data_IF_007750824567
#
_entry.id   IF_007750824567
#
_cell.length_a   1.000
_cell.length_b   1.000
_cell.length_c   1.000
_cell.angle_alpha   90.00
_cell.angle_beta   90.00
_cell.angle_gamma   90.00
#
_symmetry.space_group_name_H-M   'P 1'
#
loop_
_entity.id
_entity.type
_entity.pdbx_description
1 polymer ?
#
# COMPACT_ATOMS: atom_id res chain seq x y z
N UNK A 1 5.94 25.62 -12.77
CA UNK A 1 5.62 25.01 -11.48
C UNK A 1 4.30 23.71 -12.13
N UNK A 2 4.37 22.99 -11.03
CA UNK A 2 3.73 21.87 -11.41
C UNK A 2 2.83 21.24 -10.01
N UNK A 3 1.03 21.13 -10.36
CA UNK A 3 0.52 20.45 -10.05
C UNK A 3 0.51 19.11 -10.10
N UNK A 4 0.70 18.17 -9.39
CA UNK A 4 0.59 16.13 -9.75
C UNK A 4 -0.54 15.86 -8.43
N UNK A 5 -1.22 14.98 -9.38
CA UNK A 5 -2.67 14.12 -8.72
C UNK A 5 -2.00 12.84 -8.83
N UNK A 6 -1.26 12.17 -7.98
CA UNK A 6 -1.07 10.80 -7.91
C UNK A 6 -2.19 10.21 -6.81
N UNK A 7 -3.12 9.92 -7.58
CA UNK A 7 -4.61 9.07 -6.75
C UNK A 7 -5.03 10.01 -5.62
N UNK A 8 -5.20 11.23 -5.69
CA UNK A 8 -5.81 11.55 -4.16
C UNK A 8 -4.40 12.14 -3.54
N UNK A 9 -3.44 12.34 -3.98
CA UNK A 9 -1.87 12.57 -3.25
C UNK A 9 -1.22 13.71 -4.13
N UNK A 10 -1.83 15.34 -4.03
CA UNK A 10 -1.28 15.97 -4.64
C UNK A 10 -0.02 16.92 -4.11
N UNK A 11 0.38 17.22 -5.15
CA UNK A 11 1.84 17.91 -4.96
C UNK A 11 2.17 19.24 -5.66
N UNK A 12 2.25 20.40 -5.14
CA UNK A 12 2.65 21.68 -6.06
C UNK A 12 4.20 21.76 -6.02
N UNK A 13 4.93 22.14 -7.21
CA UNK A 13 6.54 21.87 -7.39
C UNK A 13 6.64 22.98 -8.21
N UNK A 14 8.07 23.58 -7.69
CA UNK A 14 8.40 24.89 -8.79
C UNK A 14 9.47 24.44 -9.25
N UNK A 15 10.33 24.69 -10.38
CA UNK A 15 11.40 24.86 -10.77
C UNK A 15 12.49 25.28 -9.86
N UNK A 16 13.29 24.55 -9.14
CA UNK A 16 14.59 25.29 -8.69
C UNK A 16 15.83 25.08 -8.83
N UNK A 17 16.79 26.13 -9.03
CA UNK A 17 18.25 25.69 -9.53
C UNK A 17 18.83 25.21 -8.02
N UNK A 18 19.39 24.09 -8.41
CA UNK A 18 20.28 23.51 -7.17
C UNK A 18 21.31 24.74 -6.74
N UNK A 19 21.68 24.58 -5.54
CA UNK A 19 22.07 25.91 -4.58
C UNK A 19 23.62 25.20 -4.52
N UNK A 20 23.55 24.14 -4.47
CA UNK A 20 25.22 23.15 -4.34
C UNK A 20 25.62 22.83 -5.43
N UNK A 21 27.11 23.00 -5.58
CA UNK A 21 27.76 21.65 -6.56
C UNK A 21 27.64 20.64 -6.29
N UNK A 22 26.64 19.77 -5.91
CA UNK A 22 26.49 18.61 -6.08
C UNK A 22 26.37 18.01 -7.28
N UNK A 23 26.73 16.55 -7.53
CA UNK A 23 26.22 15.79 -8.71
C UNK A 23 25.26 14.99 -8.29
N UNK A 24 23.76 15.21 -8.96
CA UNK A 24 22.76 14.57 -9.18
C UNK A 24 22.91 12.70 -9.55
N UNK A 25 22.54 11.99 -8.97
CA UNK A 25 22.48 10.80 -9.17
C UNK A 25 22.07 10.49 -10.74
N UNK A 26 22.62 9.61 -11.91
CA UNK A 26 22.28 9.16 -12.85
C UNK A 26 20.90 8.65 -12.26
N UNK A 27 19.61 8.22 -13.80
CA UNK A 27 18.36 7.90 -13.67
C UNK A 27 18.18 6.67 -13.16
N UNK A 28 19.83 5.53 -13.79
CA UNK A 28 18.98 4.48 -14.14
C UNK A 28 20.21 3.70 -12.85
N UNK A 29 20.36 4.62 -12.09
CA UNK A 29 20.90 4.63 -10.74
C UNK A 29 20.43 4.58 -9.74
N UNK A 30 19.08 5.18 -9.86
CA UNK A 30 18.00 5.49 -8.47
C UNK A 30 17.28 4.50 -8.20
N UNK A 31 16.94 3.53 -7.04
CA UNK A 31 16.22 2.93 -6.99
C UNK A 31 14.93 3.48 -5.82
N UNK A 32 13.76 2.98 -5.49
CA UNK A 32 12.94 3.55 -4.65
C UNK A 32 13.30 2.89 -3.36
N UNK A 33 12.92 4.22 -2.34
CA UNK A 33 13.72 3.48 -1.29
C UNK A 33 15.15 4.67 -0.89
N UNK A 34 16.01 4.61 -2.00
CA UNK A 34 17.25 5.32 -2.06
C UNK A 34 16.86 6.87 -1.68
N UNK A 35 18.60 7.45 -0.58
CA UNK A 35 18.07 8.22 -0.21
C UNK A 35 19.22 9.49 -0.91
N UNK A 36 18.41 10.70 -0.97
CA UNK A 36 19.21 12.26 -1.35
C UNK A 36 19.32 12.82 -0.60
N UNK A 37 20.29 13.52 -0.58
CA UNK A 37 21.07 14.61 0.63
C UNK A 37 20.69 15.73 -0.43
N UNK A 38 19.54 16.69 -0.29
CA UNK A 38 20.42 18.10 -1.02
C UNK A 38 19.28 18.94 -0.38
N UNK A 39 20.66 20.13 0.14
CA UNK A 39 20.10 21.15 0.71
C UNK A 39 20.23 21.20 1.98
N UNK A 40 20.67 19.90 2.88
CA UNK A 40 20.47 19.88 4.61
C UNK A 40 19.18 18.82 4.58
N UNK A 41 18.35 18.91 3.81
CA UNK A 41 17.70 17.75 3.95
C UNK A 41 17.16 16.24 3.22
N UNK A 42 17.14 15.23 3.99
CA UNK A 42 16.96 14.24 3.50
C UNK A 42 15.89 13.82 3.06
N UNK A 43 16.11 13.36 1.24
CA UNK A 43 14.58 12.85 0.51
C UNK A 43 14.62 11.49 0.50
N UNK A 44 13.50 10.52 0.21
CA UNK A 44 13.82 9.01 -0.63
C UNK A 44 13.22 9.23 -1.25
N UNK A 45 13.75 8.38 -2.38
CA UNK A 45 12.96 8.07 -3.60
C UNK A 45 11.33 7.41 -3.14
N UNK A 46 10.85 7.80 -3.85
CA UNK A 46 9.30 7.22 -3.31
C UNK A 46 8.82 6.89 -5.05
N UNK A 47 8.81 7.10 -5.58
CA UNK A 47 8.68 6.69 -7.10
C UNK A 47 10.07 6.86 -8.54
N UNK A 48 9.91 6.05 -9.26
CA UNK A 48 11.24 6.03 -10.31
C UNK A 48 10.61 4.99 -11.72
N UNK A 49 9.88 6.36 -12.73
CA UNK A 49 9.48 5.86 -13.67
C UNK A 49 9.50 6.69 -14.66
N UNK A 50 10.04 5.52 -15.95
CA UNK A 50 9.12 6.47 -17.14
C UNK A 50 7.98 6.47 -17.84
N UNK A 51 7.48 7.01 -18.10
CA UNK A 51 6.14 7.53 -18.94
C UNK A 51 5.58 8.44 -19.68
N UNK A 52 4.69 7.52 -20.64
CA UNK A 52 4.31 7.96 -21.66
C UNK A 52 3.22 9.12 -21.78
N UNK A 53 3.54 10.15 -22.25
CA UNK A 53 2.23 11.27 -21.80
C UNK A 53 1.48 10.48 -23.25
N UNK A 54 0.03 10.59 -22.83
CA UNK A 54 -1.04 9.78 -24.01
C UNK A 54 -1.72 10.85 -24.29
N UNK A 55 -2.12 12.10 -24.10
CA UNK A 55 -2.62 13.43 -24.10
C UNK A 55 -2.80 14.35 -23.05
N UNK A 56 -3.62 15.30 -23.42
CA UNK A 56 -3.34 16.53 -23.01
C UNK A 56 -4.70 17.38 -22.60
N UNK A 57 -5.07 18.21 -21.27
CA UNK A 57 -6.40 18.51 -21.39
C UNK A 57 -6.34 19.60 -20.63
N UNK A 58 -6.94 21.15 -20.99
CA UNK A 58 -7.06 21.88 -19.95
C UNK A 58 -6.23 23.30 -20.67
N UNK A 59 -5.79 24.16 -20.35
CA UNK A 59 -5.10 25.63 -20.46
C UNK A 59 -3.68 25.41 -20.63
N UNK A 60 -2.90 25.03 -20.73
CA UNK A 60 -1.63 24.59 -21.04
C UNK A 60 -0.76 26.39 -21.47
N UNK A 61 0.10 26.64 -20.61
CA UNK A 61 0.90 27.33 -21.56
C UNK A 61 1.95 27.09 -22.67
N UNK A 62 1.36 25.66 -23.13
CA UNK A 62 2.19 25.74 -24.62
C UNK A 62 1.43 24.81 -25.30
N UNK A 63 1.54 23.99 -26.49
CA UNK A 63 0.94 23.70 -27.68
C UNK A 63 1.76 22.27 -27.01
N UNK A 64 0.43 21.22 -26.76
CA UNK A 64 1.76 19.40 -26.52
C UNK A 64 1.67 19.50 -27.92
N UNK A 65 2.86 18.72 -28.11
CA UNK A 65 2.75 17.35 -29.40
C UNK A 65 2.07 16.61 -29.30
N UNK A 66 2.56 15.77 -29.84
CA UNK A 66 1.75 14.15 -30.19
C UNK A 66 2.40 13.36 -28.83
N UNK A 67 2.55 14.17 -27.27
CA UNK A 67 2.54 13.48 -26.46
C UNK A 67 4.40 13.56 -26.35
N UNK A 68 4.44 13.62 -25.39
CA UNK A 68 6.14 13.20 -24.50
C UNK A 68 6.13 11.73 -23.90
N UNK A 69 7.65 11.91 -23.33
CA UNK A 69 8.27 10.70 -22.15
C UNK A 69 8.53 11.29 -20.96
N UNK A 70 7.70 11.07 -20.08
CA UNK A 70 8.35 11.66 -18.74
C UNK A 70 9.26 10.74 -18.15
N UNK A 71 10.47 11.03 -17.71
CA UNK A 71 11.75 10.30 -16.79
C UNK A 71 11.70 10.92 -15.59
N UNK A 72 11.33 10.22 -14.70
CA UNK A 72 11.13 11.03 -13.87
C UNK A 72 11.55 9.99 -12.37
N UNK A 73 11.98 11.25 -11.71
CA UNK A 73 12.22 10.75 -10.14
C UNK A 73 11.82 11.44 -8.88
N UNK A 74 10.56 10.74 -8.35
CA UNK A 74 9.82 11.89 -6.99
C UNK A 74 10.61 10.95 -5.89
N UNK A 75 10.79 12.52 -5.04
CA UNK A 75 10.68 12.18 -3.52
C UNK A 75 10.24 12.56 -2.65
N UNK A 76 10.32 12.31 -1.65
CA UNK A 76 9.53 12.55 -0.71
C UNK A 76 10.82 12.51 1.03
N UNK A 77 10.02 13.62 1.95
CA UNK A 77 10.57 13.88 3.15
C UNK A 77 9.70 15.03 4.30
N UNK A 78 9.09 14.30 4.92
CA UNK A 78 7.82 14.51 5.59
C UNK A 78 6.61 15.05 4.56
N UNK A 79 6.55 16.34 4.70
CA UNK A 79 5.23 17.13 3.66
C UNK A 79 6.34 17.73 2.33
N UNK A 80 7.56 17.54 2.45
CA UNK A 80 8.27 18.11 1.26
C UNK A 80 8.07 17.03 0.01
N UNK A 81 7.93 17.44 -1.15
CA UNK A 81 7.93 16.71 -2.68
C UNK A 81 9.30 17.24 -3.45
N UNK A 82 10.17 16.34 -3.98
CA UNK A 82 11.00 17.11 -4.79
C UNK A 82 10.63 15.75 -6.23
N UNK A 83 11.04 16.52 -7.46
CA UNK A 83 10.96 15.80 -8.81
C UNK A 83 12.46 16.29 -9.31
N UNK A 84 12.66 14.60 -9.69
CA UNK A 84 14.12 14.96 -10.71
C UNK A 84 13.97 14.71 -11.65
N UNK A 85 13.60 15.68 -12.65
CA UNK A 85 13.11 15.20 -14.05
C UNK A 85 14.16 15.39 -15.37
N UNK A 86 14.29 13.75 -15.73
CA UNK A 86 15.05 13.42 -17.22
C UNK A 86 15.03 13.62 -18.37
N UNK A 87 14.04 14.09 -18.49
CA UNK A 87 13.33 13.95 -19.85
C UNK A 87 13.96 14.37 -21.11
N UNK A 88 15.09 15.77 -20.78
CA UNK A 88 15.46 16.59 -21.69
C UNK A 88 16.96 16.03 -21.49
N UNK A 89 17.24 15.11 -20.84
CA UNK A 89 18.84 15.00 -20.30
C UNK A 89 19.25 14.01 -19.78
N UNK A 90 20.54 13.61 -19.54
CA UNK A 90 20.96 13.09 -18.27
C UNK A 90 21.47 14.08 -17.01
N UNK A 91 21.02 15.30 -17.10
CA UNK A 91 21.07 16.27 -15.81
C UNK A 91 19.95 16.47 -15.43
N UNK A 92 18.94 16.27 -14.21
CA UNK A 92 17.41 16.41 -14.27
C UNK A 92 17.34 18.06 -13.79
N UNK A 93 15.94 18.07 -14.74
CA UNK A 93 15.51 19.58 -13.62
C UNK A 93 14.70 19.19 -13.07
N UNK A 94 15.23 20.05 -11.75
CA UNK A 94 14.75 19.94 -10.45
C UNK A 94 13.29 20.84 -10.03
N UNK A 95 12.72 20.14 -9.50
CA UNK A 95 10.78 20.52 -9.02
C UNK A 95 10.94 20.25 -7.64
N UNK A 96 10.82 21.70 -6.80
CA UNK A 96 10.72 20.77 -5.55
C UNK A 96 9.01 21.97 -4.79
N UNK A 97 8.70 21.73 -3.97
CA UNK A 97 7.74 21.88 -2.87
C UNK A 97 7.22 21.25 -2.16
N UNK A 98 5.97 21.14 -2.16
CA UNK A 98 4.88 20.00 -0.93
C UNK A 98 3.71 19.48 -1.51
N UNK A 99 3.67 18.07 -0.81
CA UNK A 99 2.45 17.55 -0.89
C UNK A 99 1.62 17.73 0.40
N UNK A 100 0.29 17.68 -0.60
CA UNK A 100 -1.03 18.35 0.25
C UNK A 100 -2.00 17.49 0.27
N UNK A 101 -3.14 17.23 1.38
CA UNK A 101 -4.12 16.32 1.22
C UNK A 101 -4.82 17.62 0.39
N UNK A 102 -6.53 17.25 -0.51
CA UNK A 102 -6.66 18.26 -1.27
C UNK A 102 -7.18 19.31 -0.23
N UNK A 103 -8.09 18.74 0.98
CA UNK A 103 -8.52 20.06 1.71
C UNK A 103 -7.76 20.95 2.14
N UNK A 104 -6.37 20.60 2.21
CA UNK A 104 -5.35 21.80 2.46
C UNK A 104 -4.92 22.31 2.05
N UNK A 105 -5.62 22.45 0.48
CA UNK A 105 -4.82 23.07 -0.75
C UNK A 105 -5.48 24.53 -0.61
N UNK A 106 -6.46 25.15 0.16
CA UNK A 106 -7.34 25.74 0.82
C UNK A 106 -7.87 26.69 -0.64
N UNK A 107 -8.46 25.89 -1.78
CA UNK A 107 -8.68 25.76 -3.65
C UNK A 107 -10.10 26.92 -2.95
N UNK A 108 -9.59 28.37 -3.65
CA UNK A 108 -10.39 29.70 -3.50
C UNK A 108 -11.12 29.77 -5.12
N UNK A 109 -10.85 29.47 -5.93
CA UNK A 109 -11.35 29.33 -7.35
C UNK A 109 -11.99 28.09 -8.14
N UNK A 110 -12.24 27.28 -7.28
CA UNK A 110 -12.73 25.62 -8.36
C UNK A 110 -14.70 26.40 -9.16
N UNK A 111 -14.09 25.63 -10.02
CA UNK A 111 -15.60 25.68 -11.16
C UNK A 111 -16.47 24.90 -10.16
N UNK A 112 -17.53 25.49 -10.41
CA UNK A 112 -18.95 24.44 -9.89
C UNK A 112 -19.18 23.50 -10.23
N UNK A 113 -19.89 22.36 -9.60
CA UNK A 113 -20.31 21.22 -10.38
C UNK A 113 -20.84 21.05 -11.62
N UNK A 114 -22.04 21.89 -11.88
CA UNK A 114 -22.70 22.51 -13.08
C UNK A 114 -21.54 23.07 -14.47
N UNK A 115 -20.58 23.82 -13.76
CA UNK A 115 -19.64 23.99 -14.80
C UNK A 115 -18.33 23.06 -15.06
N UNK A 116 -18.05 22.28 -14.53
CA UNK A 116 -17.47 21.20 -14.76
C UNK A 116 -18.25 20.43 -15.69
N UNK A 117 -19.61 19.96 -15.76
CA UNK A 117 -20.54 19.20 -16.60
C UNK A 117 -20.35 19.41 -17.64
N UNK A 118 -20.70 21.02 -17.76
CA UNK A 118 -20.81 21.89 -18.96
C UNK A 118 -19.71 22.15 -19.65
N UNK A 119 -18.64 21.85 -19.40
CA UNK A 119 -16.79 21.90 -19.77
C UNK A 119 -15.98 20.94 -20.09
N UNK A 120 -16.47 20.09 -19.26
CA UNK A 120 -15.16 18.58 -19.56
C UNK A 120 -16.20 17.37 -20.14
N UNK A 121 -17.25 17.44 -19.84
CA UNK A 121 -18.61 16.61 -20.16
C UNK A 121 -18.00 14.93 -19.35
N UNK A 122 -17.31 14.88 -18.25
CA UNK A 122 -16.74 14.22 -17.43
C UNK A 122 -16.99 14.72 -16.11
N UNK A 123 -17.98 13.74 -15.38
CA UNK A 123 -17.76 14.33 -13.43
C UNK A 123 -16.50 12.86 -13.38
N UNK A 124 -15.38 14.04 -12.42
CA UNK A 124 -14.48 13.36 -11.80
C UNK A 124 -15.25 12.79 -10.58
N UNK A 125 -14.56 11.40 -10.52
CA UNK A 125 -15.52 10.35 -9.02
C UNK A 125 -16.90 9.79 -9.79
N UNK A 126 -17.47 9.95 -10.69
CA UNK A 126 -18.53 9.23 -11.20
C UNK A 126 -18.49 7.93 -11.51
N UNK A 127 -19.26 7.09 -10.72
CA UNK A 127 -19.38 5.31 -10.86
C UNK A 127 -20.16 5.39 -12.50
N UNK A 128 -18.98 5.24 -13.44
CA UNK A 128 -19.91 4.70 -13.97
C UNK A 128 -20.12 3.16 -14.84
N UNK A 129 -21.08 3.03 -15.24
CA UNK A 129 -21.61 1.42 -15.74
C UNK A 129 -20.46 0.96 -17.50
N UNK A 130 -19.89 0.42 -17.76
CA UNK A 130 -19.66 -0.01 -18.94
C UNK A 130 -20.17 -1.80 -18.68
N UNK A 131 -20.33 -2.34 -20.39
CA UNK A 131 -20.31 -3.59 -20.51
C UNK A 131 -18.87 -3.86 -20.90
N UNK A 132 -18.69 -5.22 -19.75
CA UNK A 132 -17.17 -5.65 -20.17
C UNK A 132 -17.12 -6.60 -21.73
N UNK A 133 -15.84 -5.75 -22.35
CA UNK A 133 -15.77 -6.28 -23.82
C UNK A 133 -15.72 -7.39 -24.07
N UNK A 134 -14.92 -8.89 -23.24
CA UNK A 134 -14.97 -9.95 -23.40
C UNK A 134 -16.35 -11.29 -22.68
N UNK A 135 -17.09 -10.47 -21.96
CA UNK A 135 -18.38 -11.34 -21.38
C UNK A 135 -19.37 -10.34 -21.74
N UNK A 136 -19.73 -9.61 -21.77
CA UNK A 136 -21.08 -8.41 -21.49
C UNK A 136 -21.40 -8.58 -20.27
N UNK A 137 -20.64 -8.89 -19.25
CA UNK A 137 -21.12 -8.79 -17.86
C UNK A 137 -21.04 -7.19 -17.47
N UNK A 138 -22.12 -5.97 -16.84
CA UNK A 138 -21.59 -5.23 -16.24
C UNK A 138 -20.11 -4.59 -15.47
N UNK A 139 -19.47 -3.44 -15.65
CA UNK A 139 -18.67 -3.42 -14.58
C UNK A 139 -19.01 -1.89 -14.45
N UNK A 140 -18.83 -1.64 -12.70
CA UNK A 140 -18.85 -0.72 -12.60
C UNK A 140 -17.41 -0.11 -12.32
N UNK A 141 -17.26 1.16 -13.04
CA UNK A 141 -15.88 1.77 -12.59
C UNK A 141 -15.97 3.51 -12.15
N UNK A 142 -14.58 3.88 -11.49
CA UNK A 142 -14.82 5.16 -11.07
C UNK A 142 -14.24 5.98 -12.41
N UNK A 143 -15.24 6.74 -13.26
CA UNK A 143 -14.68 7.75 -14.45
C UNK A 143 -13.65 8.99 -14.06
N UNK A 144 -12.19 8.91 -14.45
CA UNK A 144 -11.50 9.43 -14.82
C UNK A 144 -10.67 9.18 -13.05
N UNK A 145 -11.01 8.15 -11.95
CA UNK A 145 -9.99 7.33 -11.11
C UNK A 145 -9.44 6.52 -11.26
N UNK A 146 -9.96 5.47 -12.36
CA UNK A 146 -9.74 4.38 -12.22
C UNK A 146 -9.46 4.28 -13.54
N UNK A 147 -8.22 3.84 -14.72
CA UNK A 147 -7.69 3.76 -15.72
C UNK A 147 -8.26 2.32 -16.23
N UNK A 148 -8.39 1.61 -15.39
CA UNK A 148 -8.43 0.07 -15.43
C UNK A 148 -9.44 -0.82 -14.32
N UNK A 149 -9.95 -2.14 -14.85
CA UNK A 149 -10.97 -2.83 -14.31
C UNK A 149 -10.58 -3.84 -14.57
N UNK A 150 -11.28 -4.70 -13.83
CA UNK A 150 -10.40 -6.18 -13.51
C UNK A 150 -12.24 -6.77 -13.24
N UNK A 151 -12.69 -7.39 -14.69
CA UNK A 151 -14.43 -7.83 -14.58
C UNK A 151 -14.65 -8.77 -13.11
N UNK A 152 -15.37 -8.33 -12.81
CA UNK A 152 -15.98 -9.01 -11.86
C UNK A 152 -16.38 -10.58 -12.19
N UNK A 153 -17.16 -10.42 -13.36
CA UNK A 153 -17.75 -11.80 -13.80
C UNK A 153 -17.02 -12.61 -14.56
N UNK A 154 -16.01 -12.66 -15.41
CA UNK A 154 -14.94 -13.26 -15.79
C UNK A 154 -13.52 -12.67 -15.55
N UNK A 155 -12.79 -11.69 -15.09
CA UNK A 155 -11.46 -11.48 -14.34
C UNK A 155 -10.66 -11.43 -15.19
N UNK A 156 -10.90 -10.88 -16.71
CA UNK A 156 -10.57 -10.05 -17.77
C UNK A 156 -10.11 -8.54 -17.34
N UNK A 157 -8.80 -8.07 -17.77
CA UNK A 157 -8.30 -6.42 -17.02
C UNK A 157 -8.96 -6.08 -18.40
N UNK A 158 -9.54 -5.03 -17.80
CA UNK A 158 -9.81 -4.23 -18.91
C UNK A 158 -9.57 -2.28 -18.53
N UNK A 159 -8.74 -1.80 -19.64
CA UNK A 159 -8.30 -0.74 -19.78
C UNK A 159 -9.55 0.00 -20.28
N UNK A 160 -9.42 1.24 -19.21
CA UNK A 160 -10.97 2.23 -19.26
C UNK A 160 -10.64 3.51 -19.63
N UNK A 161 -9.30 4.05 -20.05
CA UNK A 161 -8.40 5.03 -20.06
C UNK A 161 -8.81 5.86 -21.57
N UNK A 162 -8.96 4.94 -22.62
CA UNK A 162 -9.51 5.33 -23.61
C UNK A 162 -11.08 6.11 -24.61
N UNK A 163 -11.60 6.49 -25.20
CA UNK A 163 -12.72 6.66 -25.56
C UNK A 163 -13.61 5.13 -25.42
N UNK A 164 -13.25 3.92 -25.76
CA UNK A 164 -14.16 2.58 -25.70
C UNK A 164 -13.19 2.05 -24.55
N UNK A 165 -13.85 1.08 -24.31
CA UNK A 165 -13.07 0.12 -23.40
C UNK A 165 -12.51 -0.82 -23.75
N UNK A 166 -11.28 -1.68 -23.87
CA UNK A 166 -10.66 -2.52 -24.32
C UNK A 166 -10.04 -3.80 -23.16
N UNK A 167 -10.04 -4.91 -23.45
CA UNK A 167 -9.52 -6.16 -22.82
C UNK A 167 -7.94 -6.09 -23.52
N UNK A 168 -7.23 -5.57 -22.14
CA UNK A 168 -5.68 -5.70 -22.79
C UNK A 168 -5.47 -7.02 -21.87
N UNK A 169 -5.98 -7.66 -20.93
CA UNK A 169 -5.66 -9.27 -20.46
C UNK A 169 -7.01 -10.14 -20.54
N UNK A 170 -7.11 -11.48 -21.16
CA UNK A 170 -8.06 -12.42 -20.57
C UNK A 170 -7.94 -13.04 -19.75
N UNK A 171 -8.82 -13.36 -18.69
CA UNK A 171 -8.59 -14.46 -17.77
C UNK A 171 -8.38 -15.88 -18.39
N UNK A 172 -7.18 -15.85 -16.62
CA UNK A 172 -7.40 -17.42 -16.29
C UNK A 172 -8.14 -18.07 -15.55
N UNK A 173 -8.77 -19.11 -15.37
CA UNK A 173 -9.46 -20.04 -14.73
C UNK A 173 -9.40 -18.81 -13.21
N UNK A 174 -10.59 -18.63 -13.26
CA UNK A 174 -10.71 -17.92 -11.66
C UNK A 174 -11.57 -18.88 -11.16
N UNK A 175 -10.47 -18.82 -9.81
CA UNK A 175 -11.43 -19.33 -8.55
C UNK A 175 -12.51 -18.21 -7.90
N UNK A 176 -13.59 -19.12 -7.51
CA UNK A 176 -14.56 -18.43 -6.85
C UNK A 176 -13.69 -17.45 -5.45
N UNK A 177 -14.06 -16.46 -5.79
CA UNK A 177 -13.30 -15.64 -3.89
C UNK A 177 -14.73 -15.40 -3.07
N UNK A 178 -14.29 -15.85 -1.86
CA UNK A 178 -15.60 -15.61 -0.88
C UNK A 178 -15.62 -14.29 0.05
N UNK A 179 -15.78 -13.21 -0.80
CA UNK A 179 -15.13 -11.79 -0.16
C UNK A 179 -16.25 -11.86 0.88
N UNK A 180 -16.00 -10.91 2.22
CA UNK A 180 -16.98 -10.47 3.17
C UNK A 180 -17.79 -9.08 2.58
N UNK A 181 -17.31 -8.42 1.94
CA UNK A 181 -17.84 -7.53 1.56
C UNK A 181 -18.11 -7.58 -0.01
N UNK A 182 -19.50 -7.68 -0.86
CA UNK A 182 -19.35 -7.81 -2.32
C UNK A 182 -19.13 -6.13 -2.83
N UNK A 183 -18.55 -6.15 -4.00
CA UNK A 183 -18.24 -4.97 -4.87
C UNK A 183 -19.47 -4.33 -4.77
N UNK A 184 -19.51 -2.91 -4.94
CA UNK A 184 -21.08 -2.15 -4.87
C UNK A 184 -21.79 -2.03 -3.71
N UNK A 185 -21.10 -2.82 -2.75
CA UNK A 185 -21.21 -2.42 -1.47
C UNK A 185 -21.22 -0.45 -1.24
N UNK A 186 -22.06 0.41 -0.06
CA UNK A 186 -21.63 1.49 0.58
C UNK A 186 -21.49 1.33 1.77
N UNK A 187 -20.40 2.14 1.77
CA UNK A 187 -19.83 2.07 3.73
C UNK A 187 -20.02 3.34 4.22
N UNK A 188 -21.09 3.84 4.99
CA UNK A 188 -21.38 5.78 5.92
C UNK A 188 -20.14 5.37 6.59
N UNK A 189 -19.13 6.28 6.06
CA UNK A 189 -18.01 6.85 7.51
C UNK A 189 -18.00 8.26 7.81
N UNK A 190 -18.02 8.68 8.70
CA UNK A 190 -17.88 10.00 8.82
C UNK A 190 -18.77 10.80 8.10
N UNK A 191 -20.31 10.56 7.94
CA UNK A 191 -21.33 11.68 7.46
C UNK A 191 -20.66 11.43 6.01
N UNK A 192 -20.11 10.11 5.31
CA UNK A 192 -19.68 10.51 3.80
C UNK A 192 -19.94 8.90 3.47
N UNK A 193 -20.52 8.78 2.27
CA UNK A 193 -20.85 7.36 1.71
C UNK A 193 -19.38 6.66 0.59
N UNK A 194 -19.28 5.85 0.77
CA UNK A 194 -18.09 5.38 -0.25
C UNK A 194 -17.92 4.06 -0.30
N UNK A 195 -18.23 3.88 -1.65
CA UNK A 195 -18.92 2.87 -2.44
C UNK A 195 -17.24 2.03 -2.61
N UNK A 196 -17.33 0.82 -2.17
CA UNK A 196 -16.61 -0.35 -2.62
C UNK A 196 -16.17 -0.53 -4.37
N UNK A 197 -15.24 -0.23 -4.86
CA UNK A 197 -14.98 -0.47 -6.26
C UNK A 197 -14.24 -1.12 -6.53
N UNK A 198 -13.22 -1.82 -5.80
CA UNK A 198 -12.16 -2.72 -6.25
C UNK A 198 -11.76 -4.11 -4.87
N UNK A 199 -11.53 -5.44 -5.06
CA UNK A 199 -11.00 -6.26 -4.02
C UNK A 199 -10.17 -7.03 -4.31
N UNK A 200 -9.11 -7.36 -3.62
CA UNK A 200 -7.96 -8.47 -4.07
C UNK A 200 -7.53 -9.29 -2.73
N UNK A 201 -7.11 -10.62 -3.18
CA UNK A 201 -6.50 -11.18 -2.11
C UNK A 201 -4.94 -10.89 -2.33
N UNK A 202 -4.71 -11.03 -1.10
CA UNK A 202 -2.83 -11.41 -1.08
C UNK A 202 -2.54 -12.28 -0.59
N UNK A 203 -1.30 -12.35 -0.53
CA UNK A 203 -0.85 -13.82 0.29
C UNK A 203 0.65 -13.54 1.12
N UNK A 204 1.15 -13.60 1.93
CA UNK A 204 2.26 -13.92 1.74
C UNK A 204 2.84 -15.63 0.97
N UNK A 205 4.03 -15.50 0.10
CA UNK A 205 4.61 -16.45 -0.19
C UNK A 205 5.32 -17.36 0.59
N UNK A 206 5.85 -16.88 1.44
CA UNK A 206 6.68 -17.70 2.89
C UNK A 206 5.72 -19.23 3.04
N UNK A 207 6.39 -20.45 2.51
CA UNK A 207 5.85 -21.45 2.60
C UNK A 207 6.08 -21.79 4.28
N UNK A 208 6.66 -21.33 4.82
CA UNK A 208 6.90 -21.86 6.23
C UNK A 208 5.65 -20.90 7.11
N UNK A 209 5.33 -19.69 6.76
CA UNK A 209 4.05 -19.41 7.78
C UNK A 209 3.32 -18.62 7.06
N UNK A 210 2.99 -19.60 5.90
CA UNK A 210 1.57 -19.14 5.03
C UNK A 210 0.57 -18.01 5.78
N UNK A 211 0.56 -16.55 4.73
CA UNK A 211 -0.50 -16.17 5.57
C UNK A 211 -1.67 -15.44 4.09
N UNK A 212 -3.16 -15.17 4.45
CA UNK A 212 -3.19 -14.53 3.17
C UNK A 212 -4.42 -13.11 3.75
N UNK A 213 -5.14 -12.31 3.14
CA UNK A 213 -5.80 -11.22 3.65
C UNK A 213 -6.53 -10.98 2.51
N UNK A 214 -8.03 -10.42 2.59
CA UNK A 214 -8.14 -9.13 1.71
C UNK A 214 -8.46 -8.17 1.84
N UNK A 215 -8.24 -7.31 0.79
CA UNK A 215 -7.82 -6.05 0.71
C UNK A 215 -9.30 -5.28 -0.06
N UNK A 216 -9.97 -4.51 0.27
CA UNK A 216 -11.30 -3.83 0.09
C UNK A 216 -10.93 -2.10 -0.54
N UNK A 217 -10.92 -2.08 -1.28
CA UNK A 217 -10.73 -0.48 -1.92
C UNK A 217 -12.15 0.00 -2.21
N UNK A 218 -12.33 1.41 -1.15
CA UNK A 218 -13.79 1.97 -1.45
C UNK A 218 -12.90 3.30 -1.81
N UNK A 219 -13.46 4.35 -2.03
CA UNK A 219 -13.86 5.52 -3.28
C UNK A 219 -15.02 5.95 -2.72
N UNK A 220 -14.78 7.78 -2.57
CA UNK A 220 -15.55 8.73 -2.26
C UNK A 220 -14.94 10.02 -3.40
N UNK A 221 -15.61 10.22 -4.37
CA UNK A 221 -15.44 11.48 -5.10
C UNK A 221 -14.57 12.97 -4.48
N UNK A 222 -15.60 13.19 -3.26
CA UNK A 222 -14.74 14.25 -2.68
C UNK A 222 -13.68 14.01 -1.73
N UNK A 223 -13.90 12.77 -0.42
CA UNK A 223 -13.02 12.61 0.13
C UNK A 223 -11.72 11.41 -0.33
N UNK A 224 -11.56 11.17 -1.56
CA UNK A 224 -10.71 9.81 -2.21
C UNK A 224 -10.45 8.64 -1.53
N UNK A 225 -9.54 7.87 -1.06
CA UNK A 225 -9.63 6.15 -1.82
C UNK A 225 -9.42 6.09 0.19
N UNK A 226 -10.12 5.13 0.12
CA UNK A 226 -9.86 4.49 1.63
C UNK A 226 -9.62 2.56 1.28
N UNK A 227 -9.13 1.96 2.48
CA UNK A 227 -8.91 0.34 2.53
C UNK A 227 -9.54 0.22 3.40
N UNK A 228 -10.00 -1.02 3.41
CA UNK A 228 -10.01 -1.85 4.72
C UNK A 228 -9.55 -3.30 4.05
N UNK A 229 -8.74 -3.90 4.84
CA UNK A 229 -8.24 -4.88 4.96
C UNK A 229 -8.67 -5.79 6.10
N UNK A 230 -9.35 -7.25 5.67
CA UNK A 230 -9.40 -8.40 6.21
C UNK A 230 -8.76 -9.35 6.21
N UNK A 231 -7.99 -9.84 7.70
CA UNK A 231 -7.17 -10.73 7.99
C UNK A 231 -7.11 -11.88 8.96
N UNK A 232 -6.75 -12.84 9.33
CA UNK A 232 -7.33 -13.75 10.42
C UNK A 232 -7.20 -12.90 11.92
N UNK A 233 -6.56 -11.93 11.76
CA UNK A 233 -6.44 -11.37 13.18
C UNK A 233 -7.73 -10.11 12.91
N UNK A 234 -7.99 -9.54 12.27
CA UNK A 234 -9.25 -8.98 11.83
C UNK A 234 -9.90 -7.44 10.94
N UNK A 235 -10.22 -6.61 11.20
CA UNK A 235 -10.37 -5.74 10.81
C UNK A 235 -9.31 -4.31 10.75
N UNK A 236 -9.03 -3.74 9.70
CA UNK A 236 -8.19 -2.65 9.49
C UNK A 236 -8.75 -1.59 8.63
N UNK A 237 -9.17 -0.63 8.99
CA UNK A 237 -9.00 0.89 7.94
C UNK A 237 -7.61 0.85 7.47
N UNK A 238 -7.43 1.20 6.50
CA UNK A 238 -5.94 1.87 5.82
C UNK A 238 -6.07 2.90 5.36
N UNK A 239 -5.31 3.88 5.19
CA UNK A 239 -5.05 5.16 4.45
C UNK A 239 -3.94 5.44 3.59
N UNK A 240 -3.54 6.19 3.00
CA UNK A 240 -2.17 6.52 2.43
C UNK A 240 -2.13 7.72 2.88
N UNK A 241 -0.08 7.72 3.53
CA UNK A 241 0.11 9.49 4.15
C UNK A 241 0.45 9.99 3.42
N UNK A 242 0.00 11.29 2.92
CA UNK A 242 0.13 12.61 2.82
C UNK A 242 1.52 13.02 2.90
N UNK A 243 1.79 13.02 4.22
CA UNK A 243 3.13 13.18 4.89
C UNK A 243 3.61 11.68 5.20
N UNK A 244 5.30 11.51 4.97
CA UNK A 244 6.08 10.52 5.42
C UNK A 244 6.64 10.66 6.49
N UNK A 245 6.76 9.06 7.54
CA UNK A 245 7.54 9.18 8.58
C UNK A 245 9.33 9.48 8.48
N UNK A 246 9.62 10.02 9.08
CA UNK A 246 10.80 10.91 10.09
C UNK A 246 11.74 8.91 9.91
N UNK A 247 13.00 8.82 9.82
CA UNK A 247 14.19 7.65 10.36
C UNK A 247 13.81 8.25 12.08
N UNK A 248 13.97 7.49 12.60
CA UNK A 248 14.43 7.50 14.23
C UNK A 248 15.77 6.76 14.44
N UNK A 249 15.60 5.58 14.33
CA UNK A 249 16.77 4.53 14.40
C UNK A 249 16.40 3.03 13.23
N UNK A 250 17.61 2.13 13.39
CA UNK A 250 17.34 1.10 12.89
C UNK A 250 15.84 0.38 13.23
N UNK A 251 15.51 0.35 14.18
CA UNK A 251 14.09 -0.58 14.34
C UNK A 251 12.84 0.48 14.63
N UNK A 252 12.73 1.83 14.45
CA UNK A 252 11.41 2.84 14.23
C UNK A 252 11.68 3.82 13.81
N UNK A 253 10.46 4.37 13.47
CA UNK A 253 10.30 5.62 13.05
C UNK A 253 8.97 6.42 13.53
N UNK A 254 9.23 7.69 13.01
CA UNK A 254 8.40 8.77 13.92
C UNK A 254 7.53 9.59 12.94
N UNK A 255 6.12 9.23 13.65
CA UNK A 255 4.87 9.92 12.41
C UNK A 255 4.44 10.68 13.42
N UNK A 256 3.73 12.34 12.66
CA UNK A 256 2.48 12.49 13.90
C UNK A 256 3.22 12.64 15.44
N UNK A 257 4.03 13.17 15.74
CA UNK A 257 4.60 12.75 17.45
C UNK A 257 4.48 11.85 17.90
N UNK A 258 3.98 10.54 17.25
CA UNK A 258 4.56 9.18 18.26
C UNK A 258 5.42 8.39 17.10
N UNK A 259 6.09 7.29 18.25
CA UNK A 259 7.51 6.77 17.37
C UNK A 259 6.45 5.43 17.64
N UNK A 260 6.66 4.92 15.82
CA UNK A 260 5.89 3.45 15.86
C UNK A 260 7.38 2.43 15.89
N UNK A 261 7.21 1.37 16.47
CA UNK A 261 8.63 0.09 16.86
C UNK A 261 8.13 -0.85 15.41
N UNK A 262 9.20 -1.15 14.81
CA UNK A 262 8.99 -2.36 13.56
C UNK A 262 8.46 -3.65 14.63
N UNK A 263 7.69 -4.14 13.59
CA UNK A 263 7.07 -5.89 13.74
C UNK A 263 7.43 -6.48 12.78
N UNK A 264 7.07 -6.53 11.67
CA UNK A 264 7.42 -7.87 10.57
C UNK A 264 7.77 -7.21 9.27
N UNK A 265 8.74 -7.71 9.30
CA UNK A 265 8.97 -7.65 7.45
C UNK A 265 8.38 -8.71 6.28
N UNK A 266 7.72 -8.69 5.69
CA UNK A 266 7.03 -9.80 4.75
C UNK A 266 6.91 -8.96 3.43
N UNK A 267 6.96 -10.28 2.34
CA UNK A 267 6.44 -9.61 1.32
C UNK A 267 4.56 -10.34 1.17
N UNK A 268 4.08 -9.17 0.30
CA UNK A 268 2.72 -9.06 -0.09
C UNK A 268 2.54 -9.99 -1.75
N UNK A 269 2.18 -10.49 -1.98
CA UNK A 269 1.73 -11.06 -3.38
C UNK A 269 0.27 -10.88 -3.73
N UNK A 270 -0.08 -10.29 -5.50
CA UNK A 270 -1.43 -10.06 -5.50
C UNK A 270 -1.52 -11.75 -5.83
N UNK A 271 -2.64 -12.57 -5.22
CA UNK A 271 -3.27 -13.83 -5.78
C UNK A 271 -4.33 -13.28 -6.76
N UNK A 272 -5.15 -12.64 -6.46
CA UNK A 272 -6.30 -12.13 -7.23
C UNK A 272 -6.40 -10.91 -7.10
N UNK A 273 -7.24 -9.95 -8.11
CA UNK A 273 -8.06 -8.66 -7.61
C UNK A 273 -9.18 -8.69 -8.91
N UNK A 274 -10.34 -7.64 -8.30
CA UNK A 274 -11.29 -7.72 -8.93
C UNK A 274 -12.20 -6.45 -8.78
N UNK A 275 -12.56 -5.64 -9.95
CA UNK A 275 -13.05 -4.38 -9.94
C UNK A 275 -12.32 -3.80 -10.12
N UNK A 276 -11.94 -1.74 -9.95
CA UNK A 276 -11.75 -0.96 -10.35
C UNK A 276 -10.50 -0.66 -9.04
N UNK A 277 -9.59 -0.07 -9.54
CA UNK A 277 -8.40 0.37 -8.66
C UNK A 277 -7.78 1.49 -9.07
N UNK A 278 -6.69 2.02 -8.29
CA UNK A 278 -6.43 3.31 -8.61
C UNK A 278 -4.64 3.09 -9.30
N UNK A 279 -4.21 2.27 -9.18
CA UNK A 279 -3.33 1.66 -10.34
C UNK A 279 -3.83 0.17 -11.09
N UNK A 280 -2.66 -0.42 -12.08
CA UNK A 280 -2.91 -1.17 -12.78
C UNK A 280 -2.37 -2.79 -12.31
N UNK A 281 -3.04 -2.98 -11.11
CA UNK A 281 -3.41 -4.75 -10.24
C UNK A 281 -2.90 -5.42 -11.17
N UNK A 282 -1.91 -6.34 -11.53
CA UNK A 282 -1.58 -7.67 -11.45
C UNK A 282 -1.61 -8.61 -10.71
N UNK A 283 -2.06 -9.85 -11.48
CA UNK A 283 -1.66 -11.11 -10.35
C UNK A 283 -0.27 -11.40 -10.68
N UNK A 284 0.45 -11.94 -9.57
CA UNK A 284 1.29 -11.93 -9.37
C UNK A 284 2.50 -11.15 -8.70
N UNK A 285 2.13 -9.35 -8.68
CA UNK A 285 2.39 -8.42 -8.93
C UNK A 285 3.15 -8.34 -6.46
N UNK A 286 4.22 -7.95 -6.08
CA UNK A 286 5.03 -8.62 -5.19
C UNK A 286 5.45 -7.10 -4.32
N UNK A 287 5.22 -6.86 -3.17
CA UNK A 287 5.60 -5.42 -2.80
C UNK A 287 6.27 -6.41 -1.57
N UNK A 288 7.57 -5.50 -1.13
CA UNK A 288 8.11 -5.52 0.48
C UNK A 288 7.24 -5.15 1.08
N UNK A 289 7.03 -5.73 2.48
CA UNK A 289 5.67 -4.74 3.45
C UNK A 289 7.07 -4.90 4.70
N UNK A 290 7.03 -3.85 5.61
CA UNK A 290 7.48 -3.34 6.45
C UNK A 290 6.20 -2.88 7.45
N UNK A 291 5.98 -3.43 8.19
CA UNK A 291 4.85 -2.79 9.36
C UNK A 291 5.67 -2.13 10.85
N UNK A 292 4.94 -1.18 10.99
CA UNK A 292 5.53 -0.45 12.19
C UNK A 292 4.18 -0.34 13.30
N UNK A 293 4.46 -0.26 14.79
CA UNK A 293 2.99 -0.01 15.59
C UNK A 293 3.81 0.62 16.79
N UNK A 294 2.31 1.05 16.99
CA UNK A 294 2.35 1.84 18.36
C UNK A 294 1.23 1.82 18.90
N UNK A 295 0.68 1.73 20.04
CA UNK A 295 -0.58 0.65 20.93
C UNK A 295 -1.19 -0.21 19.48
N UNK A 296 -2.59 0.82 19.37
CA UNK A 296 -3.21 -0.41 18.34
C UNK A 296 -3.33 0.18 16.58
N UNK A 297 -2.36 1.27 16.41
CA UNK A 297 -2.26 2.02 15.19
C UNK A 297 -1.12 1.43 14.45
N UNK A 298 -0.96 1.21 13.31
CA UNK A 298 0.10 0.55 11.94
C UNK A 298 0.55 1.55 11.79
N UNK A 299 1.60 1.92 11.21
CA UNK A 299 2.25 2.21 9.74
C UNK A 299 2.94 1.28 9.36
N UNK A 300 2.47 1.21 7.56
CA UNK A 300 2.70 -0.11 7.02
C UNK A 300 3.64 1.11 5.43
N UNK A 301 5.17 0.16 5.82
CA UNK A 301 5.96 0.90 4.27
C UNK A 301 5.87 -0.13 3.03
N UNK A 302 5.53 0.54 2.31
CA UNK A 302 4.97 -0.77 0.90
C UNK A 302 6.52 -0.59 0.06
N UNK A 303 7.31 -1.33 -0.81
CA UNK A 303 8.76 -0.82 -1.55
C UNK A 303 8.17 -1.98 -2.46
N UNK A 304 7.44 -1.40 -3.76
CA UNK A 304 7.63 -2.49 -4.88
C UNK A 304 8.90 -2.13 -5.63
N UNK A 305 9.76 -2.53 -6.96
CA UNK A 305 10.20 -2.36 -8.05
C UNK A 305 10.18 -0.54 -8.51
N UNK A 306 8.85 -0.19 -8.58
CA UNK A 306 8.97 1.48 -8.84
C UNK A 306 8.26 2.21 -8.16
N UNK A 307 8.30 1.92 -6.92
CA UNK A 307 7.21 2.60 -5.65
C UNK A 307 7.55 2.16 -4.53
N UNK A 308 8.05 3.33 -3.77
CA UNK A 308 7.96 3.12 -2.29
C UNK A 308 6.42 4.40 -1.55
N UNK A 309 5.61 3.44 -0.99
CA UNK A 309 4.47 4.08 -0.35
C UNK A 309 4.72 4.29 1.35
N UNK A 310 3.85 4.96 1.86
CA UNK A 310 3.42 4.71 3.37
C UNK A 310 2.15 4.78 3.70
N UNK A 311 0.92 3.95 4.25
CA UNK A 311 0.01 4.04 4.62
C UNK A 311 0.08 3.41 6.30
N UNK A 312 -0.69 4.26 6.66
CA UNK A 312 -1.69 4.46 8.16
C UNK A 312 -2.79 3.21 8.22
N UNK A 313 -2.76 2.52 9.19
CA UNK A 313 -4.22 1.65 9.49
C UNK A 313 -4.17 2.00 11.48
N UNK A 314 -5.53 1.51 10.92
CA UNK A 314 -6.75 1.31 12.66
C UNK A 314 -6.99 0.36 12.86
N UNK A 315 -7.86 -0.32 13.79
CA UNK A 315 -8.25 -1.53 13.58
C UNK A 315 -10.00 -0.74 14.07
N UNK A 316 -10.99 -1.71 12.69
CA UNK A 316 -12.43 -1.75 12.53
C UNK A 316 -13.16 -2.78 13.54
N UNK A 317 -13.71 -2.41 14.25
CA UNK A 317 -14.55 -3.29 15.31
C UNK A 317 -15.53 -4.04 14.56
N UNK A 318 -16.30 -5.51 14.44
CA UNK A 318 -17.79 -5.71 13.64
C UNK A 318 -18.55 -4.87 13.91
N UNK A 319 -18.96 -4.26 15.08
CA UNK A 319 -20.09 -2.86 15.46
C UNK A 319 -19.83 -1.89 14.58
N UNK A 320 -18.73 -1.30 14.54
CA UNK A 320 -18.83 -0.42 13.27
C UNK A 320 -18.13 -0.84 12.28
N UNK A 321 -18.38 -2.14 11.52
CA UNK A 321 -18.28 -2.60 10.51
C UNK A 321 -19.76 -2.43 10.49
N UNK A 322 -20.13 -3.31 10.45
CA UNK A 322 -22.00 -3.63 10.98
C UNK A 322 -22.26 -2.61 10.46
N UNK A 323 -22.36 -1.14 11.09
CA UNK A 323 -22.55 0.22 11.33
C UNK A 323 -22.38 0.55 9.89
N UNK A 324 -21.21 0.57 9.74
CA UNK A 324 -21.01 1.50 7.72
C UNK A 324 -21.55 0.92 7.00
N UNK A 325 -21.51 -0.78 6.63
CA UNK A 325 -22.58 -1.22 5.72
C UNK A 325 -23.82 -1.16 5.71
N UNK A 326 -24.32 -1.13 7.27
CA UNK A 326 -25.85 -1.62 7.61
C UNK A 326 -26.03 -2.72 7.53
N UNK A 327 -25.48 -3.62 8.31
CA UNK A 327 -25.71 -4.95 7.28
C UNK A 327 -25.22 -5.38 9.05
N UNK A 328 -26.51 -5.96 9.40
CA UNK A 328 -25.85 -6.37 11.31
C UNK A 328 -25.08 -7.88 10.91
N UNK A 329 -25.36 -8.89 10.19
CA UNK A 329 -24.62 -9.81 10.03
C UNK A 329 -23.22 -9.97 10.25
N UNK A 330 -22.81 -8.71 10.19
CA UNK A 330 -20.97 -8.22 9.74
C UNK A 330 -20.63 -8.33 11.62
N UNK A 331 -21.43 -8.59 12.43
CA UNK A 331 -21.26 -8.22 14.19
C UNK A 331 -20.56 -9.62 14.35
N UNK A 332 -20.80 -10.87 13.83
CA UNK A 332 -19.86 -12.18 13.77
C UNK A 332 -18.40 -11.95 13.43
N UNK A 333 -17.98 -11.04 12.58
CA UNK A 333 -16.89 -11.13 12.05
C UNK A 333 -15.80 -11.25 13.50
N UNK A 334 -14.77 -11.23 12.82
CA UNK A 334 -13.44 -11.08 13.91
C UNK A 334 -12.96 -9.69 14.40
N UNK A 335 -12.97 -9.69 15.83
CA UNK A 335 -12.20 -8.21 16.08
C UNK A 335 -10.85 -8.39 15.93
N UNK A 336 -10.05 -7.16 15.73
CA UNK A 336 -8.50 -7.37 16.27
C UNK A 336 -8.66 -7.74 17.62
N UNK A 337 -8.13 -8.75 17.93
CA UNK A 337 -7.30 -8.77 19.60
C UNK A 337 -6.97 -7.64 19.91
N UNK A 338 -6.43 -7.28 21.43
CA UNK A 338 -5.65 -5.89 21.20
C UNK A 338 -4.05 -7.24 22.14
N UNK A 339 -3.44 -7.09 21.10
CA UNK A 339 -2.02 -7.73 20.92
C UNK A 339 -1.06 -6.85 21.68
N UNK A 340 -0.91 -7.58 22.84
CA UNK A 340 0.80 -7.06 23.40
C UNK A 340 1.56 -7.65 22.83
N UNK A 341 2.20 -7.46 21.97
CA UNK A 341 3.50 -7.68 21.32
C UNK A 341 4.03 -9.24 22.20
N UNK A 342 3.43 -10.53 20.93
CA UNK A 342 3.92 -11.95 21.50
C UNK A 342 5.16 -11.42 20.77
N UNK A 343 6.43 -11.45 22.09
CA UNK A 343 7.44 -11.81 21.68
C UNK A 343 7.89 -13.69 20.92
N UNK A 344 8.33 -14.20 19.68
CA UNK A 344 8.44 -14.55 19.51
C UNK A 344 8.75 -16.13 20.06
N UNK A 345 7.66 -16.99 20.28
CA UNK A 345 8.08 -18.03 21.63
C UNK A 345 8.54 -18.62 21.87
N UNK A 346 8.81 -18.77 23.12
CA UNK A 346 10.16 -19.31 23.72
C UNK A 346 10.63 -21.05 23.07
N UNK A 347 9.55 -21.29 22.78
CA UNK A 347 9.30 -22.95 22.32
C UNK A 347 10.31 -22.68 20.66
N UNK A 348 10.22 -21.75 19.90
CA UNK A 348 10.88 -22.08 18.73
C UNK A 348 12.18 -21.04 19.05
N UNK A 349 12.70 -20.51 19.29
CA UNK A 349 13.67 -20.56 20.33
C UNK A 349 14.82 -21.65 20.60
N UNK A 350 13.91 -22.38 21.57
CA UNK A 350 14.60 -23.75 22.10
C UNK A 350 14.93 -24.31 21.14
N UNK A 351 14.03 -24.60 20.28
CA UNK A 351 14.02 -25.72 18.92
C UNK A 351 15.29 -25.77 18.36
N UNK A 352 15.81 -24.12 18.28
CA UNK A 352 17.04 -24.19 17.19
C UNK A 352 18.02 -24.27 18.33
N UNK A 353 18.10 -23.39 19.57
CA UNK A 353 19.32 -23.89 20.97
C UNK A 353 19.35 -25.95 21.04
N UNK A 354 18.44 -27.13 20.91
CA UNK A 354 18.33 -28.20 20.77
C UNK A 354 19.27 -28.39 19.66
N UNK A 355 18.38 -28.09 18.48
CA UNK A 355 19.35 -28.63 17.23
C UNK A 355 20.84 -28.24 17.56
N UNK A 356 21.36 -26.99 18.02
CA UNK A 356 22.80 -26.77 17.93
C UNK A 356 23.46 -27.54 18.75
N UNK A 357 22.89 -27.91 19.95
CA UNK A 357 23.15 -28.71 21.02
C UNK A 357 23.42 -29.97 21.03
N UNK A 358 22.44 -30.73 19.99
CA UNK A 358 22.79 -31.81 19.56
C UNK A 358 23.74 -31.65 18.62
N UNK A 359 24.19 -31.02 17.88
CA UNK A 359 25.32 -30.72 16.38
C UNK A 359 26.66 -30.80 17.40
N UNK A 360 26.51 -29.69 18.21
CA UNK A 360 28.02 -29.11 18.91
C UNK A 360 28.42 -30.72 19.99
N UNK A 361 27.46 -31.69 20.10
CA UNK A 361 27.83 -32.93 20.51
C UNK A 361 27.87 -33.99 20.26
N UNK A 362 27.63 -33.73 19.12
CA UNK A 362 27.71 -34.81 18.04
C UNK A 362 28.83 -36.08 18.37
N UNK A 363 30.06 -35.76 19.30
CA UNK A 363 31.30 -36.51 19.22
C UNK A 363 31.04 -37.30 20.61
N UNK A 364 30.57 -36.66 21.39
CA UNK A 364 30.06 -36.72 22.90
C UNK A 364 28.89 -37.85 22.87
N UNK A 365 28.09 -38.01 21.67
CA UNK A 365 26.87 -38.56 21.58
C UNK A 365 27.24 -40.04 20.96
N UNK A 366 27.92 -40.06 20.11
CA UNK A 366 28.63 -41.08 19.63
C UNK A 366 29.97 -42.44 20.23
N UNK A 367 30.37 -41.06 21.26
CA UNK A 367 31.38 -42.37 21.98
C UNK A 367 30.26 -42.44 23.53
N UNK A 368 29.43 -42.53 23.34
CA UNK A 368 28.40 -43.05 24.33
C UNK A 368 28.25 -42.24 25.97
N UNK A 369 28.72 -41.21 25.79
CA UNK A 369 28.47 -39.99 26.74
C UNK A 369 27.36 -39.43 26.67
N UNK A 370 26.06 -39.24 26.37
CA UNK A 370 24.78 -38.70 26.34
C UNK A 370 24.00 -38.32 27.47
N UNK A 371 24.50 -38.39 28.56
CA UNK A 371 23.59 -37.78 29.94
C UNK A 371 23.68 -36.54 30.07
N UNK A 372 24.81 -35.59 29.80
CA UNK A 372 24.77 -34.38 30.34
C UNK A 372 24.21 -33.44 28.85
N UNK A 373 24.02 -34.54 27.84
CA UNK A 373 23.48 -33.47 26.92
C UNK A 373 22.21 -33.65 27.12
N UNK A 374 21.22 -34.86 27.04
CA UNK A 374 19.89 -34.99 27.86
C UNK A 374 19.60 -33.73 29.06
N UNK A 375 20.82 -34.00 30.01
CA UNK A 375 20.35 -32.96 30.86
C UNK A 375 19.90 -31.16 30.49
N UNK A 376 20.92 -31.16 29.64
CA UNK A 376 21.42 -29.53 28.61
C UNK A 376 20.13 -29.00 27.89
N UNK A 377 19.59 -30.77 27.19
CA UNK A 377 17.96 -30.65 26.44
C UNK A 377 17.33 -30.13 27.57
N UNK A 378 17.17 -30.87 28.60
CA UNK A 378 16.07 -30.11 29.45
C UNK A 378 16.30 -28.95 29.98
N UNK A 379 17.32 -28.66 30.49
CA UNK A 379 17.55 -27.15 30.98
C UNK A 379 17.58 -25.93 30.09
N UNK A 380 16.86 -26.54 28.61
CA UNK A 380 16.96 -25.67 27.30
C UNK A 380 15.23 -25.55 27.09
N UNK A 381 14.86 -26.70 27.15
CA UNK A 381 13.45 -26.79 27.23
C UNK A 381 12.08 -26.52 28.10
N UNK A 382 13.07 -26.56 29.21
CA UNK A 382 11.70 -26.75 30.33
C UNK A 382 11.57 -25.46 30.57
N UNK A 383 12.60 -24.52 30.62
CA UNK A 383 12.24 -22.87 31.08
C UNK A 383 11.64 -22.48 29.70
N UNK A 384 11.70 -22.59 28.72
CA UNK A 384 11.37 -22.22 27.32
C UNK A 384 9.91 -22.43 27.70
N UNK A 385 9.26 -23.70 27.94
CA UNK A 385 8.29 -24.61 27.54
C UNK A 385 7.12 -23.78 28.82
N UNK A 386 8.17 -23.58 30.12
CA UNK A 386 7.32 -22.77 31.76
C UNK A 386 6.84 -21.38 30.95
N UNK A 387 7.73 -20.98 30.48
CA UNK A 387 7.51 -19.28 29.90
C UNK A 387 6.53 -19.06 28.95
N UNK A 388 6.52 -19.94 27.90
CA UNK A 388 5.24 -19.82 27.00
C UNK A 388 3.80 -20.22 27.81
N UNK A 389 3.95 -21.40 29.14
CA UNK A 389 2.59 -21.43 29.55
C UNK A 389 2.27 -20.20 30.25
N UNK A 390 3.34 -19.34 31.50
CA UNK A 390 3.16 -18.21 32.22
C UNK A 390 2.56 -17.17 31.16
N UNK A 391 2.83 -16.84 30.05
CA UNK A 391 2.65 -15.89 29.07
C UNK A 391 1.67 -16.46 28.02
N UNK A 392 0.73 -17.03 28.44
CA UNK A 392 -0.01 -17.73 27.63
C UNK A 392 -1.13 -17.96 28.78
N UNK A 393 -1.49 -17.60 30.15
CA UNK A 393 -2.34 -17.49 30.78
C UNK A 393 -3.07 -16.74 31.50
N UNK A 394 -2.51 -15.32 31.05
CA UNK A 394 -3.46 -14.12 31.06
C UNK A 394 -3.76 -13.70 29.92
N UNK A 395 -4.21 -14.63 29.25
CA UNK A 395 -5.33 -14.06 28.03
C UNK A 395 -6.85 -13.60 28.42
#
# INVERSE_FOLDING_TARGET
GWLSDASGQYAVTRRRKVKSVQEMPAFDSIAPGDELKLDGQRFVAADVRTSQAGGTQGELPFVPGDGWQAKVADYRSLDAFLTLDFSDGPQPELYIGKAFDLSAMQAGSLRTKEQVEETAGRFRGQIKALDCPNCGAPISFVAAMATNVVCPSCAAAVDCSGPTAEVIEKARKVQKIRATLPLGSVAKMEGADYTLIGLMKCADPDPEEPSSWMEYLLFNPAKGFIWLVESDEGWERVQVCDTWPSHNNATSVRWRNRVYQKLYDYTSRVEMALGAFNWRVKVGDSTQITDYKVGTLKLTRELADKELGWSASAPVSPAQLAQWFGRPELNRQKAMGVSSAKAGGYRKWAKGALIAMVFLNFNNIFAGRFIPVLIGMVFLWLPAMLADMLTGEDE
#
